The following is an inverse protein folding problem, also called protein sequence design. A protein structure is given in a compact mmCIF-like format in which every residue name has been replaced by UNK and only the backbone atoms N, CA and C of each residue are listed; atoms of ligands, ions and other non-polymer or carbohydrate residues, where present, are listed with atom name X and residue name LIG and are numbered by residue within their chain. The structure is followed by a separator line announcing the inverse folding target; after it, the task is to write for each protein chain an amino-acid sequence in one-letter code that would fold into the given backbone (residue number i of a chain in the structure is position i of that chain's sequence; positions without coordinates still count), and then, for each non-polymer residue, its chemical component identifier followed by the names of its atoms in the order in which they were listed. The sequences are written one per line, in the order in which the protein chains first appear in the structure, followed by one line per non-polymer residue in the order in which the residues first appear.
data_IF_016585763128
#
_entry.id   IF_016585763128
#
_cell.length_a   1.000
_cell.length_b   1.000
_cell.length_c   1.000
_cell.angle_alpha   90.00
_cell.angle_beta   90.00
_cell.angle_gamma   90.00
#
_symmetry.space_group_name_H-M   'P 1'
#
loop_
_entity.id
_entity.type
_entity.pdbx_description
1 polymer ?
#
# COMPACT_ATOMS: atom_id res chain seq x y z
N UNK A 1 11.80 14.26 -5.47
CA UNK A 1 11.93 13.50 -6.69
C UNK A 1 11.77 12.12 -7.29
N UNK A 2 10.50 11.95 -7.54
CA UNK A 2 10.25 10.28 -7.92
C UNK A 2 9.07 10.52 -9.00
N UNK A 3 8.75 9.41 -9.56
CA UNK A 3 7.68 9.50 -10.33
C UNK A 3 6.68 7.81 -10.00
N UNK A 4 5.29 7.69 -9.86
CA UNK A 4 4.77 6.89 -9.55
C UNK A 4 3.88 6.47 -10.93
N UNK A 5 4.23 5.07 -11.66
CA UNK A 5 3.21 4.66 -12.90
C UNK A 5 2.19 3.61 -12.52
N UNK A 6 1.21 4.01 -12.50
CA UNK A 6 0.02 3.15 -12.37
C UNK A 6 -0.20 1.84 -14.00
N UNK A 7 -0.58 0.88 -13.82
CA UNK A 7 -0.90 0.19 -15.20
C UNK A 7 -1.68 -1.14 -14.83
N UNK A 8 -2.49 -1.74 -15.50
CA UNK A 8 -3.14 -1.85 -15.65
C UNK A 8 -3.26 -3.27 -16.94
N UNK A 9 -3.79 -4.78 -16.96
CA UNK A 9 -3.53 -5.53 -17.87
C UNK A 9 -3.66 -6.55 -17.05
N UNK A 10 -3.29 -7.84 -17.98
CA UNK A 10 -2.95 -9.58 -17.50
C UNK A 10 -2.13 -9.70 -16.77
N UNK A 11 -1.90 -10.68 -16.36
CA UNK A 11 -0.58 -11.15 -15.19
C UNK A 11 0.57 -11.00 -15.93
N UNK A 12 0.67 -11.68 -17.27
CA UNK A 12 1.56 -11.91 -18.55
C UNK A 12 2.19 -10.23 -19.05
N UNK A 13 1.06 -9.29 -18.77
CA UNK A 13 1.30 -8.25 -19.98
C UNK A 13 2.22 -7.48 -18.61
N UNK A 14 1.58 -7.29 -17.66
CA UNK A 14 1.80 -6.71 -16.65
C UNK A 14 3.58 -6.93 -16.33
N UNK A 15 3.76 -7.94 -15.96
CA UNK A 15 4.88 -8.78 -16.12
C UNK A 15 5.90 -8.30 -16.90
N UNK A 16 5.46 -8.13 -18.21
CA UNK A 16 6.21 -8.02 -19.31
C UNK A 16 6.67 -6.35 -19.50
N UNK A 17 5.50 -5.22 -19.17
CA UNK A 17 5.64 -3.99 -18.62
C UNK A 17 6.59 -3.91 -17.50
N UNK A 18 6.38 -4.01 -16.34
CA UNK A 18 6.89 -3.86 -15.26
C UNK A 18 8.74 -4.43 -15.29
N UNK A 19 8.77 -5.30 -16.18
CA UNK A 19 10.75 -5.97 -16.54
C UNK A 19 10.89 -4.70 -17.49
N UNK A 20 10.32 -4.48 -18.46
CA UNK A 20 10.71 -3.67 -19.45
C UNK A 20 11.18 -2.16 -18.85
N UNK A 21 9.61 -1.82 -18.26
CA UNK A 21 9.98 -0.35 -17.69
C UNK A 21 11.22 -0.61 -16.64
N UNK A 22 11.56 -1.37 -15.49
CA UNK A 22 12.63 -1.52 -14.74
C UNK A 22 14.07 -1.42 -14.79
N UNK A 23 14.17 -2.39 -16.51
CA UNK A 23 15.23 -2.25 -17.79
C UNK A 23 15.51 -0.59 -17.91
N UNK A 24 14.29 0.09 -18.37
CA UNK A 24 14.81 1.05 -19.04
C UNK A 24 14.99 2.37 -17.58
N UNK A 25 14.59 1.71 -16.43
CA UNK A 25 15.34 2.54 -15.36
C UNK A 25 16.47 2.45 -14.99
N UNK A 26 17.00 1.10 -15.24
CA UNK A 26 18.55 0.77 -14.51
C UNK A 26 19.28 1.54 -16.12
N UNK A 27 19.25 1.04 -16.99
CA UNK A 27 19.51 2.06 -18.65
C UNK A 27 19.35 3.43 -18.20
N UNK A 28 18.77 4.48 -17.56
CA UNK A 28 18.38 5.93 -17.95
C UNK A 28 18.69 6.53 -16.35
N UNK A 29 18.80 5.75 -15.00
CA UNK A 29 18.85 6.45 -13.89
C UNK A 29 19.90 6.01 -13.58
N UNK A 30 20.77 7.46 -13.16
CA UNK A 30 21.97 6.50 -12.14
C UNK A 30 21.73 7.25 -10.68
N UNK A 31 21.28 6.21 -9.47
CA UNK A 31 21.67 6.47 -8.18
C UNK A 31 22.46 7.25 -7.77
N UNK A 32 23.37 6.99 -8.04
CA UNK A 32 24.75 8.03 -7.23
C UNK A 32 24.92 9.57 -7.54
N UNK A 33 23.69 10.11 -8.27
CA UNK A 33 23.44 11.27 -8.43
C UNK A 33 22.40 11.56 -8.08
N UNK A 34 20.87 10.95 -7.79
CA UNK A 34 19.89 10.94 -7.37
C UNK A 34 19.65 11.41 -5.98
N UNK A 35 18.77 12.59 -5.92
CA UNK A 35 18.22 13.34 -4.48
C UNK A 35 16.99 13.34 -4.00
N UNK A 36 16.54 12.86 -3.61
CA UNK A 36 15.07 13.35 -2.98
C UNK A 36 14.65 13.18 -1.63
N UNK A 37 13.58 14.52 -1.65
CA UNK A 37 13.24 14.42 0.05
C UNK A 37 12.53 12.89 0.11
N UNK A 38 11.92 12.24 -0.75
CA UNK A 38 11.22 10.47 -0.22
C UNK A 38 12.82 9.45 -0.10
N UNK A 39 12.23 8.61 0.26
CA UNK A 39 13.41 7.96 1.10
C UNK A 39 12.84 6.75 -0.53
N UNK A 40 14.31 6.38 -1.12
CA UNK A 40 14.39 5.81 -2.05
C UNK A 40 15.84 4.45 -1.79
N UNK A 41 15.94 3.35 -2.47
CA UNK A 41 16.98 2.84 -2.63
C UNK A 41 17.63 2.56 -3.95
N UNK A 42 16.50 2.51 -4.99
CA UNK A 42 16.91 1.99 -6.25
C UNK A 42 16.46 3.20 -7.62
N UNK A 43 16.64 2.94 -8.64
CA UNK A 43 16.48 3.65 -9.81
C UNK A 43 14.98 2.92 -9.85
N UNK A 44 14.72 2.14 -9.69
CA UNK A 44 12.98 1.13 -9.62
C UNK A 44 13.29 0.44 -8.18
N UNK A 45 12.19 1.78 -6.95
CA UNK A 45 12.78 1.97 -6.05
C UNK A 45 11.94 0.19 -5.65
N UNK A 46 10.57 0.50 -5.83
CA UNK A 46 9.48 -0.54 -5.59
C UNK A 46 8.43 -0.84 -6.65
N UNK A 47 8.19 -2.59 -7.17
CA UNK A 47 7.29 -2.88 -7.76
C UNK A 47 5.93 -3.69 -6.88
N UNK A 48 5.01 -2.75 -7.05
CA UNK A 48 4.08 -3.56 -6.26
C UNK A 48 3.24 -4.36 -7.25
N UNK A 49 2.50 -5.93 -7.01
CA UNK A 49 1.19 -6.31 -7.89
C UNK A 49 -0.15 -6.50 -6.75
N UNK A 50 -0.70 -5.87 -7.51
CA UNK A 50 -2.25 -5.41 -6.78
C UNK A 50 -3.55 -6.35 -7.67
N UNK A 51 -4.32 -7.09 -6.93
CA UNK A 51 -5.40 -8.12 -7.82
C UNK A 51 -6.24 -6.95 -7.87
N UNK A 52 -6.75 -6.91 -9.06
CA UNK A 52 -7.62 -6.05 -9.62
C UNK A 52 -9.35 -6.69 -9.59
N UNK A 53 -9.41 -7.31 -10.59
CA UNK A 53 -10.41 -8.48 -11.18
C UNK A 53 -9.86 -9.54 -11.88
N UNK A 54 -10.98 -10.80 -11.32
CA UNK A 54 -10.33 -12.42 -11.92
C UNK A 54 -9.31 -12.80 -11.71
N UNK A 55 -8.33 -12.34 -10.72
CA UNK A 55 -6.80 -12.63 -10.06
C UNK A 55 -6.59 -12.36 -8.78
N UNK A 56 -5.92 -13.46 -7.87
CA UNK A 56 -5.67 -13.85 -6.87
C UNK A 56 -4.50 -13.05 -5.90
N UNK A 57 -4.28 -13.05 -5.26
CA UNK A 57 -2.74 -12.28 -4.65
C UNK A 57 -2.49 -13.51 -4.57
N UNK A 58 -2.18 -14.85 -5.05
CA UNK A 58 -1.54 -15.75 -5.03
C UNK A 58 -0.81 -15.97 -6.81
N UNK A 59 -1.60 -15.60 -7.37
CA UNK A 59 -0.84 -14.82 -9.01
C UNK A 59 -0.06 -13.78 -9.10
N UNK A 60 -0.38 -12.85 -8.18
CA UNK A 60 0.28 -11.79 -7.67
C UNK A 60 1.53 -11.67 -7.66
N UNK A 61 1.36 -12.65 -6.40
CA UNK A 61 2.93 -13.43 -5.62
C UNK A 61 3.94 -14.39 -6.70
N UNK A 62 3.25 -14.65 -7.63
CA UNK A 62 4.07 -15.56 -8.47
C UNK A 62 4.53 -14.74 -10.01
N UNK A 63 3.88 -13.81 -10.00
CA UNK A 63 4.14 -12.40 -10.77
C UNK A 63 5.62 -11.86 -10.13
N UNK A 64 5.08 -11.23 -8.86
CA UNK A 64 5.90 -10.76 -8.09
C UNK A 64 7.73 -11.03 -8.17
N UNK A 65 7.67 -12.93 -8.15
CA UNK A 65 8.93 -13.88 -8.21
C UNK A 65 9.65 -13.61 -8.92
N UNK A 66 8.71 -13.55 -10.56
CA UNK A 66 9.34 -14.21 -11.83
C UNK A 66 10.42 -12.38 -12.23
N UNK A 67 9.43 -11.29 -12.02
CA UNK A 67 9.55 -10.08 -12.19
C UNK A 67 11.06 -9.83 -11.05
N UNK A 68 11.04 -10.13 -9.38
CA UNK A 68 12.44 -9.99 -8.86
C UNK A 68 13.43 -11.24 -9.60
N UNK A 69 13.60 -12.24 -9.95
CA UNK A 69 14.35 -12.93 -10.23
C UNK A 69 14.42 -12.62 -11.47
N UNK A 70 13.79 -12.39 -12.42
CA UNK A 70 14.19 -10.93 -13.71
C UNK A 70 15.22 -9.83 -13.35
N UNK A 71 15.15 -9.01 -12.67
CA UNK A 71 15.53 -7.87 -12.30
C UNK A 71 16.95 -8.52 -11.43
N UNK A 72 16.68 -9.60 -10.63
CA UNK A 72 17.94 -10.01 -9.92
C UNK A 72 19.23 -10.71 -10.81
N UNK A 73 18.44 -11.04 -11.90
CA UNK A 73 19.93 -11.86 -13.12
C UNK A 73 20.41 -10.54 -13.60
N UNK A 74 20.33 -9.14 -13.51
CA UNK A 74 21.28 -8.30 -14.30
C UNK A 74 22.10 -7.68 -12.77
N UNK A 75 22.30 -8.29 -11.64
CA UNK A 75 23.31 -8.03 -10.62
C UNK A 75 22.52 -6.79 -10.03
N UNK A 76 21.39 -6.60 -9.75
CA UNK A 76 20.68 -5.83 -8.79
C UNK A 76 19.90 -6.57 -7.65
N UNK A 77 20.43 -6.07 -6.86
CA UNK A 77 20.10 -6.94 -5.86
C UNK A 77 18.33 -6.78 -5.06
N UNK A 78 17.09 -7.63 -5.29
CA UNK A 78 15.96 -7.67 -4.80
C UNK A 78 15.42 -8.04 -3.75
N UNK A 79 14.38 -7.25 -3.04
CA UNK A 79 13.84 -7.57 -2.30
C UNK A 79 12.28 -8.33 -2.18
N UNK A 80 11.85 -9.17 -1.81
CA UNK A 80 10.47 -9.43 -1.60
C UNK A 80 10.19 -8.92 -0.05
N UNK A 81 8.55 -8.31 -0.43
CA UNK A 81 7.95 -8.03 0.82
C UNK A 81 6.46 -8.00 1.01
N UNK A 82 5.82 -7.11 1.61
CA UNK A 82 4.39 -7.60 1.73
C UNK A 82 4.24 -8.86 1.58
N UNK A 83 3.11 -9.44 0.82
CA UNK A 83 2.35 -11.08 1.00
C UNK A 83 3.30 -11.69 0.21
N UNK A 84 4.44 -11.34 -0.71
CA UNK A 84 5.31 -11.94 -1.11
C UNK A 84 6.63 -12.02 0.02
N UNK A 85 7.00 -11.13 0.88
CA UNK A 85 8.16 -11.49 1.92
C UNK A 85 8.45 -12.69 2.48
N UNK A 86 9.69 -13.61 2.09
CA UNK A 86 9.87 -14.59 2.59
C UNK A 86 10.18 -14.78 4.18
N UNK A 87 10.46 -13.30 4.93
CA UNK A 87 10.99 -12.82 6.20
C UNK A 87 9.67 -11.63 7.12
N UNK A 88 9.61 -11.76 8.21
CA UNK A 88 8.53 -11.43 8.48
C UNK A 88 9.38 -9.52 8.51
N UNK A 89 10.06 -9.65 9.25
CA UNK A 89 11.10 -8.26 9.04
C UNK A 89 11.06 -7.44 7.55
N UNK A 90 10.76 -8.35 6.57
CA UNK A 90 10.95 -7.69 5.46
C UNK A 90 8.97 -7.24 4.75
N UNK A 91 8.65 -7.85 5.42
CA UNK A 91 7.16 -7.41 5.20
C UNK A 91 6.89 -5.60 5.28
N UNK A 92 7.40 -4.87 5.67
CA UNK A 92 7.33 -3.50 5.84
C UNK A 92 8.32 -3.10 4.84
N UNK A 93 7.95 -2.53 3.74
CA UNK A 93 8.99 -1.63 2.57
C UNK A 93 9.95 -0.50 3.58
N UNK A 94 9.39 0.01 4.54
CA UNK A 94 9.98 0.78 5.32
C UNK A 94 11.20 0.78 6.03
N UNK A 95 11.03 -0.61 6.47
CA UNK A 95 12.17 -1.54 7.14
C UNK A 95 13.43 -1.97 6.05
N UNK A 96 12.64 -2.45 5.15
CA UNK A 96 13.94 -2.58 3.95
C UNK A 96 14.52 -1.28 3.66
N UNK A 97 13.72 -0.11 2.96
CA UNK A 97 14.59 1.32 2.93
C UNK A 97 14.92 1.58 3.88
N UNK A 98 15.16 1.82 5.26
CA UNK A 98 15.79 1.69 6.04
C UNK A 98 17.05 1.82 6.09
N UNK A 99 17.96 3.65 5.89
CA UNK A 99 19.08 4.08 5.60
C UNK A 99 19.22 4.72 3.73
N UNK A 100 18.22 4.11 3.11
CA UNK A 100 17.54 4.90 2.38
C UNK A 100 18.93 4.27 1.22
N UNK A 101 18.92 4.59 -0.16
CA UNK A 101 20.48 4.48 -0.89
C UNK A 101 21.84 4.23 -0.58
N UNK A 102 22.35 5.60 0.43
CA UNK A 102 23.81 5.72 0.79
C UNK A 102 23.60 4.62 2.20
N UNK A 103 23.13 4.28 2.85
CA UNK A 103 22.84 3.19 3.97
C UNK A 103 22.64 1.82 3.45
N UNK A 104 22.19 1.54 2.69
CA UNK A 104 22.36 0.08 1.94
C UNK A 104 23.46 -0.40 1.60
N UNK A 105 24.45 -0.21 0.88
CA UNK A 105 26.19 -0.20 0.80
C UNK A 105 26.41 -1.19 1.89
N UNK A 106 26.26 -0.78 3.06
CA UNK A 106 26.77 -1.13 4.13
C UNK A 106 25.99 -2.39 4.97
N UNK A 107 24.21 -1.76 4.86
CA UNK A 107 23.24 -2.74 5.19
C UNK A 107 23.19 -3.95 4.48
N UNK A 108 23.39 -4.30 3.57
CA UNK A 108 23.29 -5.34 2.58
C UNK A 108 24.67 -6.69 3.10
N UNK A 109 25.88 -6.17 3.72
CA UNK A 109 26.62 -7.04 3.88
C UNK A 109 26.49 -7.71 5.20
N UNK A 110 24.67 -7.22 5.87
CA UNK A 110 24.08 -8.23 6.53
C UNK A 110 23.80 -9.34 6.13
N UNK A 111 24.19 -10.84 7.25
CA UNK A 111 23.54 -11.76 6.45
C UNK A 111 21.48 -11.79 6.46
N UNK A 112 21.51 -11.06 7.56
CA UNK A 112 19.55 -11.03 7.50
C UNK A 112 19.48 -10.10 6.35
N UNK A 113 20.08 -9.35 5.54
CA UNK A 113 19.40 -8.32 4.48
C UNK A 113 20.26 -9.16 3.38
N UNK A 114 20.62 -10.40 3.39
CA UNK A 114 21.11 -11.13 2.17
C UNK A 114 19.49 -10.97 1.40
N UNK A 115 19.94 -10.65 -0.10
CA UNK A 115 18.76 -10.36 -1.02
C UNK A 115 17.72 -11.60 -1.35
N UNK A 116 16.52 -11.59 -1.79
CA UNK A 116 16.06 -12.83 -2.10
C UNK A 116 16.22 -13.13 -3.65
N UNK A 117 17.03 -12.29 -4.24
CA UNK A 117 17.78 -12.45 -5.85
C UNK A 117 18.79 -11.03 -6.21
N UNK A 118 19.22 -11.61 -6.66
CA UNK A 118 20.44 -11.38 -7.09
C UNK A 118 21.88 -11.09 -6.24
N UNK A 119 23.11 -10.38 -6.59
CA UNK A 119 24.20 -10.57 -5.62
C UNK A 119 23.71 -9.81 -4.11
N UNK A 120 24.11 -10.52 -3.52
CA UNK A 120 24.67 -9.52 -2.11
C UNK A 120 25.95 -8.51 -2.24
N UNK A 121 25.61 -7.81 -2.78
CA UNK A 121 26.17 -6.48 -2.87
C UNK A 121 25.28 -4.65 -3.69
N UNK A 122 25.55 -4.29 -3.80
CA UNK A 122 24.37 -3.04 -3.99
C UNK A 122 25.21 -2.49 -5.46
N UNK A 123 24.03 -2.59 -6.12
CA UNK A 123 24.26 -2.14 -7.45
C UNK A 123 24.63 -0.51 -7.62
N UNK A 124 25.87 0.19 -7.65
CA UNK A 124 25.96 1.08 -7.48
C UNK A 124 25.30 2.42 -8.76
N UNK A 125 24.88 2.00 -10.09
CA UNK A 125 23.96 2.89 -11.02
C UNK A 125 22.77 2.79 -10.34
N UNK A 126 22.21 1.69 -10.18
CA UNK A 126 20.60 1.25 -10.10
C UNK A 126 20.04 1.13 -8.61
N UNK A 127 21.23 0.67 -7.45
CA UNK A 127 20.84 0.46 -6.73
C UNK A 127 19.76 -1.04 -5.96
N UNK A 128 19.41 -1.18 -4.97
CA UNK A 128 18.22 -2.11 -4.67
C UNK A 128 17.00 -1.79 -4.74
N UNK A 129 16.26 -3.08 -5.81
CA UNK A 129 14.56 -2.94 -5.95
C UNK A 129 13.84 -4.06 -4.82
N UNK A 130 12.92 -3.12 -4.15
CA UNK A 130 12.12 -3.94 -3.36
C UNK A 130 10.38 -4.95 -4.72
N UNK A 131 10.12 -5.93 -4.55
CA UNK A 131 9.13 -6.23 -5.53
C UNK A 131 8.06 -6.78 -4.53
N UNK A 132 6.63 -7.45 -4.70
CA UNK A 132 5.66 -8.08 -4.11
C UNK A 132 4.45 -7.64 -4.27
N UNK A 133 3.52 -9.15 -3.71
CA UNK A 133 2.22 -8.46 -3.78
C UNK A 133 1.69 -7.86 -2.70
N UNK A 134 0.67 -7.21 -3.07
CA UNK A 134 -0.19 -6.15 -2.00
C UNK A 134 -1.64 -5.94 -2.39
N UNK A 135 -2.69 -5.95 -1.46
CA UNK A 135 -3.78 -5.87 -1.19
C UNK A 135 -3.90 -4.22 -1.65
N UNK A 136 -4.69 -3.43 -2.48
CA UNK A 136 -5.36 -2.11 -2.56
C UNK A 136 -5.25 -1.15 -0.82
N UNK A 137 -4.35 -0.58 -1.00
CA UNK A 137 -4.80 0.56 -0.26
C UNK A 137 -5.71 1.32 -0.22
N UNK A 138 -6.60 1.57 0.58
CA UNK A 138 -7.67 2.29 0.84
C UNK A 138 -7.40 3.36 1.71
N UNK A 139 -7.56 4.83 1.01
CA UNK A 139 -7.01 6.22 2.15
C UNK A 139 -8.30 6.86 2.14
N UNK A 140 -8.66 6.44 4.07
CA UNK A 140 -10.40 7.51 3.95
C UNK A 140 -9.71 7.98 5.26
N UNK A 141 -10.37 9.00 5.04
CA UNK A 141 -10.64 10.05 5.87
C UNK A 141 -11.86 10.33 6.27
N UNK A 142 -11.88 10.72 7.86
CA UNK A 142 -13.46 11.15 8.47
C UNK A 142 -13.08 12.12 9.05
N UNK A 143 -14.45 13.21 8.69
CA UNK A 143 -14.03 14.56 9.26
C UNK A 143 -14.99 15.01 10.21
N UNK A 144 -14.61 15.93 11.06
CA UNK A 144 -15.48 15.86 12.69
C UNK A 144 -15.35 17.16 12.81
N UNK A 145 -16.58 17.60 13.77
CA UNK A 145 -16.84 18.79 14.07
C UNK A 145 -16.30 18.92 15.31
N UNK A 146 -14.78 19.52 14.94
CA UNK A 146 -14.32 20.15 15.88
C UNK A 146 -12.66 20.73 15.68
N UNK A 147 -11.93 21.94 16.21
CA UNK A 147 -11.02 22.86 15.68
C UNK A 147 -9.86 21.60 16.14
N UNK A 148 -9.91 20.92 17.45
CA UNK A 148 -9.29 20.18 18.89
C UNK A 148 -9.16 19.31 17.90
N UNK A 149 -7.37 19.55 17.14
CA UNK A 149 -6.83 18.12 16.28
C UNK A 149 -6.24 17.15 17.77
N UNK A 150 -6.45 17.66 19.23
CA UNK A 150 -6.19 16.56 19.99
C UNK A 150 -7.19 15.06 20.13
N UNK A 151 -7.73 16.07 20.00
CA UNK A 151 -9.22 14.91 20.24
C UNK A 151 -9.24 13.60 18.31
N UNK A 152 -9.34 14.58 17.00
CA UNK A 152 -8.93 13.25 16.16
C UNK A 152 -7.52 12.43 16.50
N UNK A 153 -6.81 13.11 17.00
CA UNK A 153 -5.10 12.32 17.66
C UNK A 153 -5.81 11.09 18.14
N UNK A 154 -6.37 11.74 19.57
CA UNK A 154 -7.04 10.27 20.49
C UNK A 154 -7.45 9.47 20.06
N UNK A 155 -8.48 9.47 19.22
CA UNK A 155 -9.03 8.59 18.19
C UNK A 155 -8.52 7.93 16.95
N UNK A 156 -7.69 8.38 16.05
CA UNK A 156 -6.66 7.99 15.54
C UNK A 156 -5.67 6.72 16.19
N UNK A 157 -5.24 7.09 17.62
CA UNK A 157 -4.37 6.48 18.52
C UNK A 157 -5.41 5.11 18.85
N UNK A 158 -6.59 4.97 19.13
CA UNK A 158 -7.92 4.36 19.24
C UNK A 158 -7.80 3.53 17.98
N UNK A 159 -8.32 4.00 17.11
CA UNK A 159 -8.50 3.41 15.26
C UNK A 159 -7.59 2.35 14.79
N UNK A 160 -6.49 2.80 15.02
CA UNK A 160 -4.96 2.07 14.64
C UNK A 160 -4.43 0.90 15.12
N UNK A 161 -4.05 -0.08 14.51
CA UNK A 161 -2.80 -1.04 15.12
C UNK A 161 -2.25 -1.12 16.30
N UNK A 162 -1.65 0.17 16.29
CA UNK A 162 -0.24 0.49 17.18
C UNK A 162 -1.16 0.80 18.67
N UNK A 163 -2.08 1.21 18.56
CA UNK A 163 -2.72 1.54 19.53
C UNK A 163 -3.64 0.78 20.28
N UNK A 164 -4.08 -0.78 20.03
CA UNK A 164 -4.73 -1.88 19.97
C UNK A 164 -6.01 -1.98 19.17
N UNK A 165 -6.06 -1.27 18.04
CA UNK A 165 -7.25 -0.89 17.07
C UNK A 165 -7.15 -1.87 15.81
N UNK A 166 -7.77 -1.37 15.12
CA UNK A 166 -8.03 -2.56 13.94
C UNK A 166 -6.45 -2.62 13.42
N UNK A 167 -5.77 -3.82 13.08
CA UNK A 167 -4.66 -5.01 12.82
C UNK A 167 -4.49 -3.84 11.61
N UNK A 168 -5.62 -3.76 10.48
CA UNK A 168 -5.15 -3.35 8.88
C UNK A 168 -5.02 -1.39 9.01
N UNK A 169 -5.30 -1.12 9.35
CA UNK A 169 -5.14 0.44 9.36
C UNK A 169 -4.31 0.94 10.41
N UNK A 170 -3.68 1.72 9.32
CA UNK A 170 -2.65 3.05 10.27
C UNK A 170 -3.59 4.45 10.34
N UNK A 171 -3.81 4.85 11.40
CA UNK A 171 -4.57 6.26 11.36
C UNK A 171 -3.79 7.59 12.62
N UNK A 172 -4.02 9.01 11.76
CA UNK A 172 -3.56 10.53 12.28
C UNK A 172 -4.66 11.12 12.69
N UNK A 173 -4.49 12.05 13.01
CA UNK A 173 -5.43 13.20 13.53
C UNK A 173 -4.47 14.27 12.70
N UNK A 174 -5.32 15.12 11.58
CA UNK A 174 -5.29 16.48 11.01
C UNK A 174 -6.02 16.94 11.15
N UNK A 175 -5.46 18.24 11.32
CA UNK A 175 -6.48 19.87 11.12
C UNK A 175 -6.49 20.25 9.83
N UNK A 176 -7.75 20.52 9.70
CA UNK A 176 -8.35 21.39 8.05
C UNK A 176 -8.74 22.59 8.91
N UNK A 177 -7.84 23.30 8.52
CA UNK A 177 -7.77 24.78 8.94
C UNK A 177 -8.78 25.59 8.01
N UNK A 178 -8.78 25.67 6.85
CA UNK A 178 -9.95 26.07 6.13
C UNK A 178 -11.32 26.00 6.53
N UNK A 179 -11.87 24.95 7.11
CA UNK A 179 -13.27 23.94 7.47
C UNK A 179 -13.24 24.47 9.15
N UNK A 180 -12.22 24.81 9.96
CA UNK A 180 -12.35 24.87 11.17
C UNK A 180 -12.65 23.73 11.67
N UNK A 181 -12.07 22.71 11.24
CA UNK A 181 -12.76 21.11 11.45
C UNK A 181 -10.99 20.50 11.87
N UNK A 182 -11.32 19.13 12.20
CA UNK A 182 -10.29 17.89 12.25
C UNK A 182 -10.69 16.99 11.20
N UNK A 183 -9.65 15.98 11.21
CA UNK A 183 -10.03 14.88 10.64
C UNK A 183 -9.19 13.72 11.23
N UNK A 184 -9.88 12.36 11.37
CA UNK A 184 -9.19 11.39 11.40
C UNK A 184 -8.61 10.39 9.93
N UNK A 185 -7.33 10.83 9.63
CA UNK A 185 -7.16 10.41 8.28
C UNK A 185 -6.34 8.98 8.43
N UNK A 186 -7.18 8.05 7.25
CA UNK A 186 -6.81 6.63 7.66
C UNK A 186 -6.38 5.99 5.91
N UNK A 187 -4.84 5.25 6.36
CA UNK A 187 -4.67 4.08 5.78
C UNK A 187 -5.29 2.53 5.83
N UNK A 188 -6.29 2.26 4.98
CA UNK A 188 -6.54 0.71 5.39
C UNK A 188 -5.49 0.24 4.39
N UNK A 189 -4.60 -0.46 5.12
CA UNK A 189 -3.33 -1.63 4.19
C UNK A 189 -3.99 -3.10 3.53
N UNK A 190 -4.93 -3.27 4.29
CA UNK A 190 -5.35 -4.50 4.06
C UNK A 190 -7.23 -4.26 4.35
N UNK A 191 -7.97 -3.91 3.37
CA UNK A 191 -9.33 -3.20 3.81
C UNK A 191 -10.62 -4.53 3.66
N UNK A 192 -10.19 -5.98 2.74
CA UNK A 192 -10.75 -7.36 3.05
C UNK A 192 -10.73 -7.48 4.58
N UNK A 193 -9.54 -7.34 5.31
CA UNK A 193 -9.52 -7.60 6.59
C UNK A 193 -9.82 -6.89 7.90
N UNK A 194 -9.51 -5.58 7.50
CA UNK A 194 -9.98 -4.16 7.94
C UNK A 194 -11.33 -3.93 7.45
N UNK A 195 -12.06 -3.74 7.42
CA UNK A 195 -13.20 -2.98 6.63
C UNK A 195 -13.73 -1.07 6.35
N UNK A 196 -13.44 -0.73 5.53
CA UNK A 196 -14.25 0.78 5.53
C UNK A 196 -15.20 1.07 6.27
N UNK A 197 -16.03 0.11 6.56
CA UNK A 197 -17.27 0.72 7.73
C UNK A 197 -16.97 -0.02 9.10
N UNK A 198 -16.06 -0.46 9.43
CA UNK A 198 -15.72 -1.16 10.65
C UNK A 198 -14.72 0.50 11.31
N UNK A 199 -13.90 0.54 10.46
CA UNK A 199 -13.13 1.73 10.57
C UNK A 199 -13.44 3.00 11.02
N UNK A 200 -15.03 3.57 9.62
CA UNK A 200 -15.60 4.24 9.96
C UNK A 200 -16.46 4.31 11.15
N UNK A 201 -17.45 3.54 11.12
CA UNK A 201 -18.12 3.07 13.02
C UNK A 201 -17.30 2.75 13.80
N UNK A 202 -15.83 2.43 14.29
CA UNK A 202 -15.40 2.66 15.10
C UNK A 202 -14.78 4.52 15.61
N UNK A 203 -14.61 5.06 14.34
CA UNK A 203 -14.47 6.51 14.48
C UNK A 203 -15.46 7.20 15.16
N UNK A 204 -16.97 6.67 14.57
CA UNK A 204 -17.76 7.23 14.98
C UNK A 204 -18.14 6.89 16.46
N UNK A 205 -17.84 5.64 16.97
CA UNK A 205 -18.25 5.39 18.58
C UNK A 205 -17.38 6.48 19.09
N UNK A 206 -15.80 6.50 18.90
CA UNK A 206 -14.63 7.03 19.41
C UNK A 206 -14.84 8.24 19.78
N UNK A 207 -15.77 9.22 18.63
CA UNK A 207 -15.55 10.60 18.66
C UNK A 207 -17.72 11.04 19.56
N UNK A 208 -18.39 9.86 19.87
CA UNK A 208 -19.61 10.12 20.72
C UNK A 208 -18.90 10.13 22.01
N UNK A 209 -17.66 9.55 22.52
CA UNK A 209 -17.06 9.66 23.47
C UNK A 209 -16.48 10.90 24.07
N UNK A 210 -16.37 12.01 23.02
CA UNK A 210 -15.77 13.40 23.34
C UNK A 210 -16.93 14.57 23.22
N UNK A 211 -18.16 14.01 22.56
CA UNK A 211 -19.02 14.63 22.43
C UNK A 211 -19.05 15.40 20.77
N UNK A 212 -18.14 15.09 19.94
CA UNK A 212 -18.11 15.39 18.89
C UNK A 212 -18.91 14.79 17.81
N UNK A 213 -19.34 15.36 17.08
CA UNK A 213 -19.98 14.66 15.59
C UNK A 213 -18.81 14.69 14.36
N UNK A 214 -19.62 12.97 13.74
CA UNK A 214 -18.57 13.49 12.45
C UNK A 214 -19.57 13.57 11.73
N UNK A 215 -18.82 14.68 10.78
CA UNK A 215 -19.96 15.39 9.70
C UNK A 215 -19.16 15.31 8.24
N UNK A 216 -18.69 14.12 7.91
CA UNK A 216 -18.46 13.44 6.57
C UNK A 216 -17.36 12.71 6.48
N UNK A 217 -17.01 12.11 5.40
CA UNK A 217 -16.20 11.23 5.22
C UNK A 217 -15.58 11.33 3.80
N UNK A 218 -14.36 11.35 3.13
CA UNK A 218 -13.59 11.18 2.35
C UNK A 218 -12.69 10.06 1.73
N UNK A 219 -12.84 9.86 0.28
CA UNK A 219 -12.03 8.65 -0.04
C UNK A 219 -11.23 9.84 -0.78
N UNK A 220 -9.51 9.25 -0.49
CA UNK A 220 -8.47 10.02 -1.06
C UNK A 220 -7.94 9.29 -2.27
N UNK A 221 -8.26 9.49 -3.86
CA UNK A 221 -7.82 9.21 -5.04
C UNK A 221 -9.16 8.19 -5.21
N UNK A 222 -8.03 6.56 -5.75
CA UNK A 222 -9.22 5.56 -5.98
C UNK A 222 -9.45 4.50 -5.12
N UNK A 223 -10.25 3.79 -4.57
CA UNK A 223 -10.70 2.87 -3.85
C UNK A 223 -11.43 1.75 -4.46
N UNK A 224 -10.93 0.42 -4.11
CA UNK A 224 -11.38 -0.86 -4.90
C UNK A 224 -13.20 -0.50 -5.03
N UNK A 225 -14.26 -1.54 -5.98
CA UNK A 225 -15.30 -1.12 -5.69
C UNK A 225 -15.83 -2.05 -4.84
N UNK A 226 -15.13 -3.43 -4.27
CA UNK A 226 -15.07 -4.09 -3.18
C UNK A 226 -15.52 -3.36 -1.83
N UNK A 227 -14.50 -2.50 -1.88
CA UNK A 227 -15.01 -1.66 -0.44
C UNK A 227 -15.50 -1.16 -0.30
N UNK A 228 -16.64 -0.31 -1.05
CA UNK A 228 -17.87 0.25 -1.19
C UNK A 228 -18.89 -0.43 -1.13
N UNK A 229 -19.10 -2.17 -1.67
CA UNK A 229 -19.75 -2.75 -1.63
C UNK A 229 -20.01 -3.52 -0.14
N UNK A 230 -18.59 -3.74 0.20
CA UNK A 230 -18.78 -4.04 1.44
C UNK A 230 -19.09 -3.19 2.92
N UNK A 231 -19.45 -2.01 2.48
CA UNK A 231 -19.78 -1.02 3.45
C UNK A 231 -22.01 -1.18 2.92
N UNK A 232 -21.95 -0.90 1.76
CA UNK A 232 -23.46 -1.14 1.49
C UNK A 232 -23.92 -1.98 1.73
N UNK A 233 -23.37 -3.28 1.96
CA UNK A 233 -23.93 -5.01 2.52
C UNK A 233 -23.95 -4.47 3.98
N UNK A 234 -22.83 -4.21 4.62
CA UNK A 234 -23.13 -3.81 6.31
C UNK A 234 -24.34 -2.91 6.40
N UNK A 235 -24.78 -1.88 5.69
CA UNK A 235 -25.61 -0.85 6.50
C UNK A 235 -26.58 -1.70 5.59
N UNK A 236 -26.92 -1.82 4.60
CA UNK A 236 -28.85 -2.24 3.97
C UNK A 236 -28.87 -3.68 4.90
N UNK A 237 -27.85 -4.65 5.44
CA UNK A 237 -28.38 -5.71 5.35
C UNK A 237 -28.97 -6.52 4.57
N UNK A 238 -28.25 -6.44 2.92
CA UNK A 238 -28.95 -7.40 2.03
C UNK A 238 -28.47 -8.83 2.33
N UNK A 239 -29.61 -9.62 2.84
CA UNK A 239 -29.50 -11.21 2.80
C UNK A 239 -29.15 -11.77 1.57
N UNK A 240 -28.16 -12.59 1.72
CA UNK A 240 -27.65 -13.48 0.43
C UNK A 240 -27.04 -12.50 -0.89
N UNK A 241 -26.66 -11.53 -0.52
CA UNK A 241 -25.88 -10.15 -1.30
C UNK A 241 -24.70 -11.21 -1.74
N UNK A 242 -24.37 -11.10 -2.89
CA UNK A 242 -23.38 -11.55 -3.87
C UNK A 242 -22.75 -10.69 -4.85
N UNK A 243 -21.24 -9.89 -4.98
CA UNK A 243 -21.17 -9.46 -5.77
C UNK A 243 -21.28 -10.04 -7.59
N UNK A 244 -22.25 -11.15 -7.61
CA UNK A 244 -22.47 -11.41 -8.96
C UNK A 244 -23.90 -11.05 -9.09
N UNK A 245 -24.56 -10.30 -8.12
CA UNK A 245 -25.23 -9.56 -8.39
C UNK A 245 -25.61 -8.20 -8.81
N UNK A 246 -24.74 -7.66 -8.77
CA UNK A 246 -24.02 -6.22 -9.41
C UNK A 246 -24.38 -6.17 -10.92
N UNK A 247 -24.84 -5.25 -11.28
CA UNK A 247 -24.84 -5.92 -13.22
C UNK A 247 -24.15 -5.59 -13.86
N UNK A 248 -22.90 -4.60 -13.79
CA UNK A 248 -22.53 -4.22 -14.33
C UNK A 248 -20.79 -5.31 -14.38
N UNK A 249 -20.37 -5.80 -12.64
CA UNK A 249 -19.29 -6.99 -12.97
C UNK A 249 -20.09 -8.44 -13.54
N UNK A 250 -21.87 -8.70 -13.60
CA UNK A 250 -22.09 -9.87 -14.22
C UNK A 250 -21.85 -9.76 -15.82
N UNK A 251 -22.14 -8.18 -16.02
CA UNK A 251 -21.94 -8.01 -17.79
C UNK A 251 -20.70 -7.64 -18.04
N UNK A 252 -19.78 -7.19 -17.76
CA UNK A 252 -18.46 -6.97 -18.06
C UNK A 252 -17.55 -8.94 -17.43
N UNK A 253 -17.41 -9.75 -17.07
CA UNK A 253 -17.08 -10.95 -16.47
C UNK A 253 -17.54 -11.87 -17.84
N UNK A 254 -18.64 -11.97 -18.30
CA UNK A 254 -19.10 -12.64 -19.51
C UNK A 254 -18.53 -12.15 -20.49
N UNK A 255 -17.82 -11.17 -20.60
CA UNK A 255 -16.95 -11.22 -21.75
C UNK A 255 -15.23 -11.57 -22.12
#
# INVERSE_FOLDING_TARGET
NRTVLTMIGSPEQIKKAAINTAKKAAELIDMSKHQGAHPRMGATDVIPFTPVSNVSIGECKEVALEVAAEIGSWGIPVYLYEDSATRPERRNLADIRKGQYEGFFEKIKGEEWKPDFGPQEMNVKSGATAVGARVPLVAFNVNLDTPDVEIADKIAKKVRYIGGGLRYVKAIGLKLEERNQTQVSMNLVNYEKSAVYQAFEMVKMEAKRYGVNVVGSEVIGTVPMKALLDVAEYYLQIEGFSLDQILEKRLLDVQ
#
